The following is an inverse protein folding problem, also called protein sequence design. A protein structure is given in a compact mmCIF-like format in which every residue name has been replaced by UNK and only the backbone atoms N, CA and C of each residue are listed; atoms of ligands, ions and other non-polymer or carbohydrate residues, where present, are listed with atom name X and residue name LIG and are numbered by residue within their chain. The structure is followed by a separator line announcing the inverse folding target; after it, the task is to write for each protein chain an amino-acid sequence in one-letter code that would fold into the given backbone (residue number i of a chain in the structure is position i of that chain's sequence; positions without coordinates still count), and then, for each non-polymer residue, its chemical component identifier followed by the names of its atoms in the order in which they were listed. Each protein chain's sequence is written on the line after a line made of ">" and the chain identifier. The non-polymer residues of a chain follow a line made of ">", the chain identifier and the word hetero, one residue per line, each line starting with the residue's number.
data_IF_255305417508
#
_entry.id   IF_255305417508
#
_cell.length_a   1.000
_cell.length_b   1.000
_cell.length_c   1.000
_cell.angle_alpha   90.00
_cell.angle_beta   90.00
_cell.angle_gamma   90.00
#
_symmetry.space_group_name_H-M   'P 1'
#
loop_
_entity.id
_entity.type
_entity.pdbx_description
1 polymer ?
#
# COMPACT_ATOMS: atom_id res chain seq x y z
N UNK A 1 24.40 18.48 -6.33
CA UNK A 1 23.52 18.53 -5.93
C UNK A 1 22.46 17.42 -5.23
N UNK A 2 22.06 16.25 -6.21
CA UNK A 2 21.42 15.11 -6.07
C UNK A 2 22.03 13.95 -5.65
N UNK A 3 23.40 14.29 -5.43
CA UNK A 3 23.85 12.93 -4.60
C UNK A 3 23.49 13.38 -3.15
N UNK A 4 24.07 14.61 -2.90
CA UNK A 4 23.65 15.15 -1.39
C UNK A 4 22.19 15.14 -0.51
N UNK A 5 21.44 14.84 -1.55
CA UNK A 5 20.30 14.56 -1.32
C UNK A 5 19.93 13.00 -1.11
N UNK A 6 20.60 12.51 -1.49
CA UNK A 6 20.79 11.09 -1.88
C UNK A 6 21.54 10.47 -0.75
N UNK A 7 22.71 11.10 -0.23
CA UNK A 7 22.92 10.56 1.11
C UNK A 7 22.45 10.95 2.28
N UNK A 8 21.14 11.80 2.15
CA UNK A 8 20.21 11.66 3.42
C UNK A 8 19.35 11.49 3.07
N UNK A 9 18.88 10.25 1.93
CA UNK A 9 17.60 9.38 2.41
C UNK A 9 16.65 9.78 1.63
N UNK A 10 17.27 11.49 0.83
CA UNK A 10 16.07 11.71 -0.21
C UNK A 10 16.21 11.47 -1.57
N UNK A 11 14.91 11.42 -1.98
CA UNK A 11 15.01 11.12 -3.61
C UNK A 11 14.65 12.24 -4.09
N UNK A 12 15.18 13.27 -5.08
CA UNK A 12 14.87 14.38 -6.11
C UNK A 12 13.30 13.72 -6.44
N UNK A 13 12.60 14.76 -6.65
CA UNK A 13 12.00 14.31 -7.51
C UNK A 13 11.74 14.81 -9.33
N UNK A 14 11.21 15.01 -10.28
CA UNK A 14 10.74 15.73 -11.17
C UNK A 14 12.06 16.87 -11.40
N UNK A 15 12.73 16.83 -12.81
CA UNK A 15 13.66 18.24 -12.89
C UNK A 15 12.66 19.42 -12.98
N UNK A 16 11.75 19.58 -13.11
CA UNK A 16 10.33 20.36 -13.39
C UNK A 16 10.11 21.08 -11.69
N UNK A 17 10.60 20.26 -10.49
CA UNK A 17 10.46 20.36 -9.49
C UNK A 17 11.32 20.55 -8.01
N UNK A 18 12.88 21.53 -9.14
CA UNK A 18 14.04 20.87 -7.57
C UNK A 18 13.91 21.06 -6.63
N UNK A 19 12.85 21.51 -5.88
CA UNK A 19 12.78 22.17 -4.70
C UNK A 19 11.92 21.28 -4.06
N UNK A 20 11.64 19.91 -4.35
CA UNK A 20 11.33 19.04 -3.69
C UNK A 20 12.04 17.98 -3.96
N UNK A 21 11.53 17.16 -2.43
CA UNK A 21 12.71 15.38 -2.65
C UNK A 21 12.02 14.89 -1.94
N UNK A 22 11.60 13.73 -1.63
CA UNK A 22 11.11 12.23 -0.75
C UNK A 22 11.91 11.61 -0.11
N UNK A 23 11.33 11.50 1.20
CA UNK A 23 11.94 10.87 2.05
C UNK A 23 12.19 9.33 1.59
N UNK A 24 13.17 8.73 1.39
CA UNK A 24 12.64 7.00 0.64
C UNK A 24 12.25 6.28 2.28
N UNK A 25 12.87 6.77 3.18
CA UNK A 25 12.11 6.02 4.62
C UNK A 25 10.46 6.01 4.74
N UNK A 26 10.39 7.15 5.05
CA UNK A 26 8.52 7.76 4.70
C UNK A 26 8.12 6.78 3.39
N UNK A 27 8.72 6.72 2.47
CA UNK A 27 7.95 5.89 1.61
C UNK A 27 7.99 4.54 1.94
N UNK A 28 9.69 3.67 2.08
CA UNK A 28 9.13 2.85 2.99
C UNK A 28 8.21 2.33 3.79
N UNK A 29 7.79 3.18 4.90
CA UNK A 29 6.72 3.32 5.91
C UNK A 29 5.50 3.34 6.00
N UNK A 30 5.48 3.99 4.68
CA UNK A 30 3.76 3.80 3.78
C UNK A 30 3.69 2.74 3.11
N UNK A 31 4.85 2.07 1.73
CA UNK A 31 4.67 0.52 1.81
C UNK A 31 4.19 -0.48 2.88
N UNK A 32 5.17 -0.20 3.86
CA UNK A 32 4.63 -1.68 4.59
C UNK A 32 3.69 -1.19 5.90
N UNK A 33 2.57 0.28 5.75
CA UNK A 33 1.79 0.70 6.60
C UNK A 33 0.37 -0.22 5.32
N UNK A 34 0.88 0.11 4.17
CA UNK A 34 -0.05 -0.59 3.14
C UNK A 34 -0.42 -1.83 2.29
N UNK A 35 0.56 -2.28 2.93
CA UNK A 35 0.51 -3.95 2.83
C UNK A 35 -0.19 -4.42 4.00
N UNK A 36 0.41 -4.17 4.80
CA UNK A 36 -0.36 -4.66 6.57
C UNK A 36 -1.54 -4.49 6.34
N UNK A 37 -1.99 -3.22 6.40
CA UNK A 37 -3.80 -2.63 5.55
C UNK A 37 -4.40 -3.28 4.65
N UNK A 38 -3.93 -4.00 3.93
CA UNK A 38 -4.39 -4.99 2.78
C UNK A 38 -4.40 -5.93 3.22
N UNK A 39 -3.77 -7.01 4.49
CA UNK A 39 -3.54 -8.03 4.88
C UNK A 39 -4.93 -7.83 5.96
N UNK A 40 -5.29 -6.86 6.76
CA UNK A 40 -5.96 -6.80 7.31
C UNK A 40 -7.57 -6.86 6.46
N UNK A 41 -7.59 -6.33 5.60
CA UNK A 41 -8.86 -5.94 4.61
C UNK A 41 -9.45 -7.47 4.13
N UNK A 42 -8.29 -7.92 3.62
CA UNK A 42 -7.95 -9.19 3.26
C UNK A 42 -8.39 -10.17 4.14
N UNK A 43 -8.13 -10.45 4.94
CA UNK A 43 -8.84 -10.99 5.88
C UNK A 43 -9.95 -10.74 6.74
N UNK A 44 -10.42 -9.71 6.77
CA UNK A 44 -11.71 -9.36 7.29
C UNK A 44 -12.75 -9.78 6.00
N UNK A 45 -12.34 -9.36 4.98
CA UNK A 45 -13.24 -9.58 3.62
C UNK A 45 -13.23 -11.63 3.65
N UNK A 46 -12.20 -12.06 4.03
CA UNK A 46 -12.27 -13.66 4.05
C UNK A 46 -13.35 -14.09 5.04
N UNK A 47 -13.51 -13.24 6.50
CA UNK A 47 -14.27 -13.54 7.74
C UNK A 47 -15.45 -13.61 7.09
N UNK A 48 -16.18 -12.37 6.65
CA UNK A 48 -17.43 -11.90 6.15
C UNK A 48 -17.75 -12.92 5.08
N UNK A 49 -16.94 -13.68 3.82
CA UNK A 49 -17.48 -14.21 3.11
C UNK A 49 -17.78 -15.68 3.74
N UNK A 50 -16.85 -15.97 4.83
CA UNK A 50 -17.10 -17.24 5.50
C UNK A 50 -18.22 -17.12 6.23
N UNK A 51 -18.76 -16.34 6.96
CA UNK A 51 -20.04 -16.02 7.90
C UNK A 51 -21.63 -15.83 6.91
N UNK A 52 -20.84 -15.12 5.98
CA UNK A 52 -21.81 -14.92 4.75
C UNK A 52 -22.80 -16.37 4.09
N UNK A 53 -21.56 -17.25 3.92
CA UNK A 53 -21.48 -18.42 2.83
C UNK A 53 -22.16 -19.21 4.05
N UNK A 54 -21.95 -19.35 5.62
CA UNK A 54 -22.34 -19.80 6.54
C UNK A 54 -24.22 -19.67 6.33
N UNK A 55 -24.30 -18.18 6.47
CA UNK A 55 -25.83 -18.12 6.51
C UNK A 55 -26.39 -18.20 5.14
N UNK A 56 -26.15 -18.92 4.25
CA UNK A 56 -26.55 -19.40 2.89
C UNK A 56 -26.46 -18.53 1.86
N UNK A 57 -25.64 -16.94 2.31
CA UNK A 57 -25.78 -16.05 0.74
C UNK A 57 -24.68 -16.31 -0.08
N UNK A 58 -24.76 -16.14 -1.24
CA UNK A 58 -23.55 -15.90 -2.17
C UNK A 58 -22.84 -15.13 -2.55
N UNK A 59 -21.58 -14.85 -2.23
CA UNK A 59 -20.99 -14.09 -2.63
C UNK A 59 -20.35 -13.66 -3.85
N UNK A 60 -21.18 -12.77 -4.14
CA UNK A 60 -21.23 -12.45 -6.08
C UNK A 60 -20.08 -11.85 -6.67
N UNK A 61 -18.52 -11.82 -5.87
CA UNK A 61 -17.54 -11.37 -6.75
C UNK A 61 -16.13 -12.67 -6.16
N UNK A 62 -16.44 -13.73 -6.68
CA UNK A 62 -15.14 -14.49 -6.96
C UNK A 62 -15.01 -13.84 -8.45
N UNK A 63 -13.29 -12.84 -8.05
CA UNK A 63 -12.60 -12.80 -9.04
C UNK A 63 -12.32 -13.94 -10.35
N UNK A 64 -12.56 -13.96 -11.29
CA UNK A 64 -12.86 -14.98 -12.23
C UNK A 64 -10.81 -15.08 -12.38
N UNK A 65 -10.88 -16.10 -12.15
CA UNK A 65 -9.06 -16.56 -12.33
C UNK A 65 -9.17 -16.38 -13.56
#
# INVERSE_FOLDING_TARGET
>A
LPQTLISHGLFPTTPSQPWMAVSVELLSFYCALFEHSCDVINALAAALNTYYSRCGFCVMNQKVC
#
